data_IF_113649958238
#
_entry.id   IF_113649958238
#
_cell.length_a   1.000
_cell.length_b   1.000
_cell.length_c   1.000
_cell.angle_alpha   90.00
_cell.angle_beta   90.00
_cell.angle_gamma   90.00
#
_symmetry.space_group_name_H-M   'P 1'
#
loop_
_entity.id
_entity.type
_entity.pdbx_description
1 polymer ?
#
# COMPACT_ATOMS: atom_id res chain seq x y z
N UNK A 1 -9.29 -0.52 15.63
CA UNK A 1 -8.54 -1.37 15.47
C UNK A 1 -8.67 -1.37 14.09
N UNK A 2 -8.06 -1.66 12.97
CA UNK A 2 -8.12 -2.66 11.85
C UNK A 2 -7.55 -3.84 12.18
N UNK A 3 -9.23 -4.51 11.82
CA UNK A 3 -8.97 -6.10 12.09
C UNK A 3 -7.80 -6.76 11.15
N UNK A 4 -7.56 -6.05 9.97
CA UNK A 4 -6.65 -6.86 9.29
C UNK A 4 -4.90 -6.75 9.86
N UNK A 5 -4.48 -5.36 10.73
CA UNK A 5 -3.35 -5.65 11.41
C UNK A 5 -3.35 -6.61 12.60
N UNK A 6 -4.29 -7.44 13.36
CA UNK A 6 -4.01 -7.97 14.10
C UNK A 6 -3.74 -9.37 13.50
N UNK A 7 -4.38 -9.46 12.44
CA UNK A 7 -3.92 -11.04 11.68
C UNK A 7 -2.79 -10.77 11.48
N UNK A 8 -1.99 -9.81 10.73
CA UNK A 8 -0.73 -9.40 10.25
C UNK A 8 0.17 -9.63 11.47
N UNK A 9 -0.20 -9.28 12.43
CA UNK A 9 1.05 -9.38 13.57
C UNK A 9 0.87 -11.12 14.05
N UNK A 10 -0.56 -11.71 14.28
CA UNK A 10 -0.65 -12.84 14.54
C UNK A 10 0.01 -14.11 13.85
N UNK A 11 0.05 -13.95 12.63
CA UNK A 11 0.31 -14.58 11.84
C UNK A 11 2.01 -14.31 11.36
N UNK A 12 2.54 -13.36 12.33
CA UNK A 12 4.54 -12.59 12.75
C UNK A 12 4.90 -12.21 11.38
N UNK A 13 3.59 -11.49 10.64
CA UNK A 13 4.58 -11.04 9.22
C UNK A 13 4.76 -9.61 9.74
N UNK A 14 4.26 -9.03 11.10
CA UNK A 14 4.53 -7.36 11.16
C UNK A 14 4.89 -7.58 12.89
N UNK A 15 5.71 -6.54 13.19
CA UNK A 15 5.72 -5.92 14.59
C UNK A 15 5.36 -4.62 15.22
N UNK A 16 4.66 -4.63 16.22
CA UNK A 16 4.52 -3.24 16.37
C UNK A 16 5.79 -2.88 17.21
N UNK A 17 6.16 -1.33 17.25
CA UNK A 17 7.12 -0.62 18.25
C UNK A 17 6.56 0.18 18.74
N UNK A 18 7.04 0.85 19.61
CA UNK A 18 6.73 2.14 20.47
C UNK A 18 7.76 2.98 19.75
N UNK A 19 7.21 4.12 18.97
CA UNK A 19 8.72 5.12 18.81
C UNK A 19 9.30 5.35 19.45
N UNK A 20 10.71 5.62 19.61
CA UNK A 20 11.84 6.07 21.06
C UNK A 20 11.45 7.70 20.53
N UNK A 21 11.31 8.36 19.83
CA UNK A 21 10.85 9.73 20.11
C UNK A 21 10.03 10.19 20.33
N UNK A 22 8.54 9.82 20.33
CA UNK A 22 7.22 10.18 20.47
C UNK A 22 6.67 8.49 21.20
N UNK A 23 6.48 8.29 22.32
CA UNK A 23 5.61 7.05 23.00
C UNK A 23 4.39 6.97 22.64
N UNK A 24 3.87 8.00 21.90
CA UNK A 24 2.51 8.12 21.16
C UNK A 24 2.19 7.40 19.71
N UNK A 25 3.26 7.34 19.24
CA UNK A 25 2.99 6.85 17.77
C UNK A 25 3.75 5.29 18.18
N UNK A 26 2.85 4.63 17.11
CA UNK A 26 3.02 3.01 16.97
C UNK A 26 3.73 2.85 15.54
N UNK A 27 4.82 2.50 15.64
CA UNK A 27 5.65 1.87 14.52
C UNK A 27 4.98 0.47 14.21
N UNK A 28 4.73 0.24 12.94
CA UNK A 28 4.15 -1.65 12.09
C UNK A 28 5.51 -1.66 11.03
N UNK A 29 5.99 -2.40 11.55
CA UNK A 29 7.18 -3.09 11.10
C UNK A 29 6.66 -4.78 10.29
N UNK A 30 7.18 -4.81 9.01
CA UNK A 30 7.80 -5.68 8.22
C UNK A 30 8.78 -6.68 9.20
N UNK A 31 8.38 -8.08 9.50
CA UNK A 31 9.26 -9.52 10.40
C UNK A 31 10.14 -9.54 8.51
N UNK A 32 11.35 -10.70 8.69
CA UNK A 32 11.98 -11.23 7.73
C UNK A 32 10.45 -11.91 6.66
N UNK A 33 9.59 -12.40 7.57
CA UNK A 33 9.16 -13.51 7.00
C UNK A 33 7.65 -12.36 6.54
N UNK A 34 7.56 -11.56 7.09
CA UNK A 34 6.59 -10.14 6.56
C UNK A 34 6.90 -9.81 4.99
N UNK A 35 8.42 -9.59 5.26
CA UNK A 35 8.89 -9.37 3.66
C UNK A 35 9.33 -10.49 2.27
N UNK A 36 9.40 -11.65 2.88
CA UNK A 36 9.21 -12.50 2.03
C UNK A 36 7.75 -12.80 1.41
N UNK A 37 7.27 -12.78 2.21
CA UNK A 37 5.43 -12.62 1.51
C UNK A 37 5.54 -11.66 1.02
N UNK A 38 5.92 -10.13 0.87
CA UNK A 38 5.49 -8.90 0.44
C UNK A 38 6.35 -9.38 -1.04
N UNK A 39 7.53 -10.02 -1.07
CA UNK A 39 7.89 -10.17 -2.18
C UNK A 39 6.92 -11.42 -3.13
N UNK A 40 6.90 -12.34 -2.88
CA UNK A 40 6.10 -13.33 -2.80
C UNK A 40 4.92 -13.25 -3.95
N UNK A 41 4.20 -12.55 -3.17
CA UNK A 41 2.76 -12.04 -3.51
C UNK A 41 3.08 -10.31 -4.26
N UNK A 42 3.99 -9.95 -4.93
CA UNK A 42 3.77 -9.03 -5.65
C UNK A 42 3.76 -9.37 -7.12
N UNK A 43 2.47 -8.72 -7.30
CA UNK A 43 1.93 -9.24 -8.92
C UNK A 43 3.04 -8.58 -10.09
N UNK A 44 3.61 -7.42 -9.41
CA UNK A 44 4.82 -6.52 -10.25
C UNK A 44 6.02 -6.92 -9.48
N UNK A 45 7.17 -7.07 -10.44
CA UNK A 45 8.32 -7.63 -10.48
C UNK A 45 8.40 -5.93 -10.03
N UNK A 46 9.21 -5.49 -9.03
CA UNK A 46 10.13 -4.07 -9.10
C UNK A 46 10.79 -3.80 -9.87
N UNK A 47 11.77 -4.90 -10.11
CA UNK A 47 12.59 -4.53 -11.15
C UNK A 47 12.23 -4.81 -12.61
N UNK A 48 11.48 -5.91 -13.05
CA UNK A 48 11.30 -5.62 -14.03
C UNK A 48 9.59 -4.34 -14.67
N UNK A 49 9.62 -3.95 -13.31
CA UNK A 49 8.87 -2.77 -13.64
C UNK A 49 10.06 -1.47 -13.91
N UNK A 50 10.74 -1.73 -13.15
CA UNK A 50 12.11 -0.10 -13.37
C UNK A 50 12.32 -0.44 -14.66
N UNK A 51 12.57 -1.48 -15.35
CA UNK A 51 13.31 -1.47 -16.61
C UNK A 51 12.21 -1.27 -17.32
N UNK A 52 10.83 -1.17 -17.30
CA UNK A 52 10.09 -0.89 -18.28
C UNK A 52 9.63 0.51 -18.36
N UNK A 53 9.88 0.98 -16.98
CA UNK A 53 9.93 2.72 -17.06
C UNK A 53 10.94 3.27 -17.13
N UNK A 54 12.33 2.53 -17.55
CA UNK A 54 13.92 3.48 -17.74
C UNK A 54 13.69 3.07 -19.00
N UNK A 55 12.91 2.10 -20.00
CA UNK A 55 12.64 2.14 -21.96
C UNK A 55 11.88 3.29 -21.82
N UNK A 56 11.36 4.04 -21.56
CA UNK A 56 10.42 5.26 -21.86
C UNK A 56 11.55 6.27 -21.75
N UNK A 57 11.10 6.99 -23.39
CA UNK A 57 11.78 8.73 -22.85
C UNK A 57 11.33 9.20 -21.81
N UNK A 58 12.03 10.47 -21.59
CA UNK A 58 11.87 11.41 -20.68
C UNK A 58 10.13 11.78 -20.41
N UNK A 59 9.67 12.25 -21.84
CA UNK A 59 8.46 12.83 -21.57
C UNK A 59 7.88 11.69 -21.56
N UNK A 60 7.61 10.79 -22.76
CA UNK A 60 6.18 9.35 -21.74
C UNK A 60 6.45 8.84 -20.58
N UNK A 61 7.79 8.93 -20.03
CA UNK A 61 7.48 8.56 -19.14
C UNK A 61 6.76 9.50 -17.65
N UNK A 62 7.08 10.75 -17.96
CA UNK A 62 6.31 11.69 -17.40
C UNK A 62 4.83 11.71 -17.47
N UNK A 63 4.61 11.61 -18.88
CA UNK A 63 3.14 11.68 -18.98
C UNK A 63 2.44 10.27 -18.64
N UNK A 64 3.33 8.77 -18.63
CA UNK A 64 2.72 7.88 -17.94
C UNK A 64 2.47 8.09 -16.56
N UNK A 65 3.72 8.67 -15.64
CA UNK A 65 3.21 8.63 -14.25
C UNK A 65 2.42 8.90 -13.88
N UNK A 66 2.36 10.43 -14.54
CA UNK A 66 1.37 11.19 -14.27
C UNK A 66 -0.28 10.75 -14.54
N UNK A 67 -0.50 9.83 -15.51
CA UNK A 67 -2.02 9.33 -15.63
C UNK A 67 -2.10 8.31 -14.85
N UNK A 68 -0.82 7.37 -14.42
CA UNK A 68 -1.43 6.64 -13.56
C UNK A 68 -1.79 7.26 -11.93
N UNK A 69 -1.83 8.55 -11.55
CA UNK A 69 -1.84 9.13 -10.42
C UNK A 69 -3.16 9.41 -10.80
N UNK A 70 -3.36 10.21 -11.85
CA UNK A 70 -4.94 10.36 -11.60
C UNK A 70 -5.94 9.52 -11.52
N UNK A 71 -4.77 8.04 -12.54
CA UNK A 71 -6.50 7.12 -12.16
C UNK A 71 -6.36 6.37 -10.86
N UNK A 72 -5.43 6.35 -10.50
CA UNK A 72 -5.26 6.41 -8.45
C UNK A 72 -5.75 6.96 -7.55
N UNK A 73 -6.04 8.05 -8.11
CA UNK A 73 -6.59 9.24 -7.39
C UNK A 73 -8.52 9.06 -7.46
N UNK A 74 -8.95 8.74 -9.17
CA UNK A 74 -10.23 8.16 -8.87
C UNK A 74 -10.93 7.31 -8.57
N UNK A 75 -9.74 6.14 -8.53
CA UNK A 75 -9.74 5.16 -7.75
C UNK A 75 -10.44 5.28 -6.33
N UNK A 76 -9.81 5.69 -5.74
CA UNK A 76 -9.67 6.28 -4.42
C UNK A 76 -10.93 6.94 -3.92
N UNK A 77 -10.92 8.05 -4.53
CA UNK A 77 -12.42 8.12 -4.76
C UNK A 77 -13.90 7.66 -5.07
N UNK A 78 -13.65 6.46 -5.61
CA UNK A 78 -15.25 6.06 -5.77
C UNK A 78 -14.79 4.64 -4.50
N UNK A 79 -14.00 4.07 -4.22
CA UNK A 79 -13.80 3.26 -3.00
C UNK A 79 -14.28 3.94 -1.43
N UNK A 80 -14.23 5.28 -1.70
CA UNK A 80 -14.41 6.66 -0.21
C UNK A 80 -16.16 6.43 -0.32
N UNK A 81 -16.23 7.07 -1.84
CA UNK A 81 -17.95 6.87 -2.03
C UNK A 81 -18.39 5.66 -1.67
N UNK A 82 -18.08 4.56 -2.27
CA UNK A 82 -18.93 3.02 -1.91
C UNK A 82 -18.78 2.82 -0.10
N UNK A 83 -17.79 3.25 -0.02
CA UNK A 83 -17.57 2.95 2.06
C UNK A 83 -18.49 4.12 2.56
N UNK A 84 -18.74 5.16 2.17
CA UNK A 84 -19.66 6.44 2.46
C UNK A 84 -21.32 5.65 2.62
N UNK A 85 -21.46 5.40 1.51
CA UNK A 85 -22.92 4.62 0.85
C UNK A 85 -23.05 3.10 1.62
N UNK A 86 -22.28 2.72 2.30
CA UNK A 86 -22.56 1.38 2.68
C UNK A 86 -22.34 1.49 4.37
N UNK A 87 -21.94 2.75 4.64
CA UNK A 87 -22.25 3.28 6.05
C UNK A 87 -23.39 3.84 6.09
N UNK A 88 -23.88 4.61 5.07
CA UNK A 88 -25.74 5.38 5.71
C UNK A 88 -26.50 4.08 5.66
N UNK A 89 -26.33 2.99 4.98
CA UNK A 89 -27.10 1.80 4.98
C UNK A 89 -27.77 0.93 5.93
N UNK A 90 -26.09 0.96 6.95
CA UNK A 90 -25.85 0.46 8.38
C UNK A 90 -25.77 1.15 9.40
N UNK A 91 -26.31 2.35 9.58
CA UNK A 91 -26.99 2.95 10.70
C UNK A 91 -28.24 3.52 10.65
#
# INVERSE_FOLDING_TARGET
MSLNLGRLEEAGYVTRQRDPEDRRVMNVCLTEAGERVRLAYSTLDPDRVGRMIDGLDPVRRRTALNGLTYLADAADGLVRRGQEHVSALTS
#
